data_IF_676600904733
#
_entry.id   IF_676600904733
#
_cell.length_a   1.000
_cell.length_b   1.000
_cell.length_c   1.000
_cell.angle_alpha   90.00
_cell.angle_beta   90.00
_cell.angle_gamma   90.00
#
_symmetry.space_group_name_H-M   'P 1'
#
loop_
_entity.id
_entity.type
_entity.pdbx_description
1 polymer ?
#
# COMPACT_ATOMS: atom_id res chain seq x y z
N UNK A 1 16.27 -20.82 -1.60
CA UNK A 1 18.01 -19.89 -1.26
C UNK A 1 17.19 -18.39 -1.48
N UNK A 2 17.58 -17.56 -0.57
CA UNK A 2 16.81 -16.34 -0.53
C UNK A 2 17.31 -15.22 -1.58
N UNK A 3 16.50 -14.94 -2.87
CA UNK A 3 16.56 -14.01 -3.92
C UNK A 3 16.09 -12.61 -2.56
N UNK A 4 17.15 -11.98 -2.29
CA UNK A 4 17.37 -10.85 -1.90
C UNK A 4 17.62 -9.96 -2.87
N UNK A 5 17.12 -10.12 -3.93
CA UNK A 5 17.35 -9.07 -4.66
C UNK A 5 16.77 -7.74 -3.90
N UNK A 6 17.84 -6.90 -4.95
CA UNK A 6 18.03 -5.32 -4.37
C UNK A 6 16.53 -4.67 -4.76
N UNK A 7 15.60 -4.83 -3.88
CA UNK A 7 14.29 -4.73 -3.91
C UNK A 7 13.73 -3.17 -2.74
N UNK A 8 14.54 -1.65 -3.93
CA UNK A 8 13.64 -0.40 -3.42
C UNK A 8 12.82 -0.02 -2.89
N UNK A 9 12.52 -0.07 -1.48
CA UNK A 9 11.20 0.18 -0.69
C UNK A 9 11.24 1.72 -0.78
N UNK A 10 9.81 2.20 -0.58
CA UNK A 10 9.42 3.64 -0.43
C UNK A 10 8.00 3.73 0.34
N UNK A 11 7.80 4.23 1.62
CA UNK A 11 6.92 4.24 2.20
C UNK A 11 6.43 5.67 2.48
N UNK A 12 4.92 6.05 2.11
CA UNK A 12 4.37 7.27 2.51
C UNK A 12 3.10 7.37 3.22
N UNK A 13 3.15 8.04 4.66
CA UNK A 13 1.99 7.91 5.34
C UNK A 13 1.45 9.46 4.77
N UNK A 14 -0.24 9.43 5.46
CA UNK A 14 -0.80 10.57 5.61
C UNK A 14 -1.72 10.44 6.78
N UNK A 15 -1.55 11.00 7.85
CA UNK A 15 -2.60 11.03 8.97
C UNK A 15 -4.20 11.59 8.84
N UNK A 16 -5.21 10.69 9.75
CA UNK A 16 -6.22 11.34 9.33
C UNK A 16 -6.71 11.66 10.82
N UNK A 17 -7.83 12.50 10.85
CA UNK A 17 -8.50 12.71 12.13
C UNK A 17 -10.00 12.38 12.24
N UNK A 18 -10.36 11.28 10.96
CA UNK A 18 -11.42 10.64 11.15
C UNK A 18 -11.77 9.59 12.04
N UNK A 19 -12.73 9.44 12.75
CA UNK A 19 -13.06 8.16 13.61
C UNK A 19 -13.28 6.95 12.69
N UNK A 20 -13.11 7.34 11.99
CA UNK A 20 -13.71 5.87 10.60
C UNK A 20 -12.63 5.42 9.95
N UNK A 21 -11.88 4.45 10.61
CA UNK A 21 -10.38 4.04 9.75
C UNK A 21 -10.55 3.00 8.88
N UNK A 22 -12.10 2.58 9.19
CA UNK A 22 -12.51 1.64 7.70
C UNK A 22 -12.78 2.46 6.96
N UNK A 23 -13.42 3.59 6.48
CA UNK A 23 -13.62 4.32 5.48
C UNK A 23 -12.15 4.70 5.13
N UNK A 24 -11.17 5.52 5.87
CA UNK A 24 -10.25 5.84 5.00
C UNK A 24 -9.92 4.69 4.25
N UNK A 25 -9.26 3.49 5.12
CA UNK A 25 -8.84 2.32 4.29
C UNK A 25 -9.41 2.37 2.93
N UNK A 26 -11.08 2.03 2.54
CA UNK A 26 -11.47 1.99 1.72
C UNK A 26 -11.14 3.08 0.42
N UNK A 27 -10.84 3.93 0.86
CA UNK A 27 -10.97 5.19 0.18
C UNK A 27 -9.47 4.87 -0.64
N UNK A 28 -8.63 4.65 0.23
CA UNK A 28 -7.20 4.49 -0.23
C UNK A 28 -6.66 3.26 -1.06
N UNK A 29 -7.60 1.76 -0.99
CA UNK A 29 -7.97 0.85 -1.60
C UNK A 29 -8.39 1.11 -3.12
N UNK A 30 -9.60 1.72 -2.47
CA UNK A 30 -10.22 2.43 -4.41
C UNK A 30 -8.96 3.16 -4.94
N UNK A 31 -8.91 4.20 -4.56
CA UNK A 31 -7.62 4.96 -4.86
C UNK A 31 -6.27 3.63 -5.97
N UNK A 32 -5.79 3.06 -5.22
CA UNK A 32 -4.98 2.25 -5.93
C UNK A 32 -5.33 1.18 -6.67
N UNK A 33 -6.41 0.68 -6.47
CA UNK A 33 -7.38 -0.42 -7.16
C UNK A 33 -8.00 0.16 -8.57
N UNK A 34 -8.04 1.31 -8.59
CA UNK A 34 -8.77 2.21 -10.03
C UNK A 34 -7.22 2.34 -10.65
N UNK A 35 -6.46 2.43 -10.83
CA UNK A 35 -5.00 2.31 -11.46
C UNK A 35 -4.95 1.28 -12.21
N UNK A 36 -4.73 1.65 -13.95
CA UNK A 36 -4.49 0.34 -14.85
C UNK A 36 -3.33 -0.59 -14.58
N UNK A 37 -4.19 -2.24 -14.74
CA UNK A 37 -3.26 -3.07 -14.64
C UNK A 37 -2.76 -3.60 -13.70
N UNK A 38 -3.64 -3.10 -12.37
CA UNK A 38 -3.26 -3.64 -11.15
C UNK A 38 -4.22 -4.39 -10.37
N UNK A 39 -3.21 -5.80 -10.09
CA UNK A 39 -4.12 -7.17 -9.55
C UNK A 39 -4.24 -6.77 -7.97
N UNK A 40 -4.77 -7.27 -7.39
CA UNK A 40 -4.89 -7.69 -5.95
C UNK A 40 -4.82 -8.65 -5.05
N UNK A 41 -3.97 -9.00 -5.06
CA UNK A 41 -3.09 -10.58 -4.42
C UNK A 41 -3.15 -10.84 -2.84
N UNK A 42 -3.64 -9.70 -1.79
CA UNK A 42 -3.43 -9.88 -0.38
C UNK A 42 -4.97 -8.56 0.22
N UNK A 43 -5.70 -9.44 0.86
CA UNK A 43 -6.83 -8.42 1.25
C UNK A 43 -7.17 -8.80 3.08
N UNK A 44 -6.98 -8.57 3.62
CA UNK A 44 -7.44 -7.78 4.84
C UNK A 44 -8.12 -7.14 5.88
N UNK A 45 -9.57 -7.28 6.38
CA UNK A 45 -10.00 -6.08 7.04
C UNK A 45 -10.36 -6.71 8.69
N UNK A 46 -8.90 -7.04 9.65
CA UNK A 46 -9.55 -7.11 11.11
C UNK A 46 -10.46 -6.64 11.84
N UNK A 47 -11.66 -7.37 12.29
CA UNK A 47 -12.59 -6.19 12.86
C UNK A 47 -12.66 -7.03 14.33
N UNK A 48 -10.87 -6.49 14.89
CA UNK A 48 -10.60 -6.69 16.08
C UNK A 48 -11.05 -5.00 16.93
N UNK A 49 -10.81 -4.97 18.49
CA UNK A 49 -11.08 -4.15 19.17
C UNK A 49 -10.41 -2.77 18.65
N UNK A 50 -9.48 -2.92 17.75
CA UNK A 50 -8.56 -1.77 17.40
C UNK A 50 -8.70 -2.63 15.74
N UNK A 51 -9.19 -1.34 14.64
CA UNK A 51 -9.36 -1.49 13.47
C UNK A 51 -7.98 -1.86 12.44
N UNK A 52 -7.39 -2.85 12.02
CA UNK A 52 -6.42 -3.08 11.02
C UNK A 52 -6.92 -3.76 9.90
N UNK A 53 -6.24 -3.08 9.11
CA UNK A 53 -6.33 -3.42 7.66
C UNK A 53 -5.32 -3.18 6.30
N UNK A 54 -5.18 -4.81 5.46
CA UNK A 54 -3.76 -4.49 4.96
C UNK A 54 -4.82 -4.72 3.51
N UNK A 55 -4.56 -4.12 2.25
CA UNK A 55 -4.47 -4.43 0.90
C UNK A 55 -2.83 -4.33 0.21
N UNK A 56 -2.58 -5.83 -0.07
CA UNK A 56 -1.23 -5.92 -1.52
C UNK A 56 -1.53 -5.83 -2.89
N UNK A 57 -1.34 -5.01 -3.56
CA UNK A 57 -1.52 -5.25 -4.91
C UNK A 57 -0.15 -5.24 -5.98
N UNK A 58 -0.11 -5.73 -7.01
CA UNK A 58 0.90 -6.25 -7.92
C UNK A 58 0.46 -5.24 -8.92
N UNK A 59 1.35 -4.19 -9.07
CA UNK A 59 1.36 -3.28 -10.11
C UNK A 59 2.75 -3.01 -11.36
N UNK A 60 2.17 -2.75 -12.09
CA UNK A 60 3.74 -2.21 -13.05
C UNK A 60 3.94 -0.80 -13.23
N UNK A 61 5.69 -0.76 -12.91
CA UNK A 61 6.16 1.04 -13.07
C UNK A 61 7.46 0.60 -13.93
N UNK A 62 6.68 1.35 -14.95
CA UNK A 62 7.95 1.56 -16.37
C UNK A 62 8.18 -0.43 -16.62
N UNK A 63 7.16 -0.90 -16.93
CA UNK A 63 6.86 -2.19 -17.55
C UNK A 63 7.66 -3.48 -16.88
N UNK A 64 8.25 -3.08 -15.14
CA UNK A 64 8.95 -3.74 -14.08
C UNK A 64 7.76 -4.27 -12.84
N UNK A 65 7.43 -5.07 -12.41
CA UNK A 65 6.82 -5.90 -11.57
C UNK A 65 6.94 -4.74 -10.31
N UNK A 66 6.34 -4.45 -9.36
CA UNK A 66 6.35 -3.61 -8.28
C UNK A 66 5.31 -3.94 -7.14
N UNK A 67 5.75 -4.10 -6.37
CA UNK A 67 4.41 -4.94 -5.08
C UNK A 67 4.08 -3.26 -4.31
N UNK A 68 2.45 -3.02 -4.22
CA UNK A 68 1.89 -1.64 -3.38
C UNK A 68 1.23 -2.28 -2.39
N UNK A 69 1.14 -1.64 -0.87
CA UNK A 69 0.59 -2.25 0.45
C UNK A 69 -0.22 -1.12 0.73
N UNK A 70 -1.35 -1.24 0.87
CA UNK A 70 -2.22 -0.15 2.02
C UNK A 70 -2.10 -0.67 2.94
N UNK A 71 -1.92 -0.55 4.54
CA UNK A 71 -2.09 -0.56 5.75
C UNK A 71 -2.68 0.60 6.34
N UNK A 72 -3.39 0.50 7.38
CA UNK A 72 -4.17 1.29 8.07
C UNK A 72 -3.86 0.60 9.51
N UNK A 73 -3.58 1.00 10.49
CA UNK A 73 -4.07 0.78 12.25
C UNK A 73 -4.74 2.06 12.73
N UNK A 74 -5.80 2.04 12.95
CA UNK A 74 -6.75 2.86 13.84
C UNK A 74 -6.14 3.19 15.09
N UNK A 75 -5.19 2.47 15.89
CA UNK A 75 -4.60 3.50 17.06
C UNK A 75 -3.45 4.28 16.05
N UNK A 76 -2.86 4.11 14.95
CA UNK A 76 -1.85 5.23 14.33
C UNK A 76 -2.63 6.37 13.51
N UNK A 77 -3.86 6.41 13.47
CA UNK A 77 -4.98 7.12 12.77
C UNK A 77 -3.94 7.76 12.02
N UNK A 78 -3.40 7.06 10.66
CA UNK A 78 -2.48 6.84 9.83
C UNK A 78 -2.72 5.78 8.92
N UNK A 79 -2.91 6.18 7.13
CA UNK A 79 -2.69 5.05 6.44
C UNK A 79 -1.26 5.30 5.55
N UNK A 80 -0.70 4.13 5.76
CA UNK A 80 0.48 4.10 4.81
C UNK A 80 0.94 3.35 3.69
N UNK A 81 0.78 4.06 2.94
CA UNK A 81 1.33 3.16 1.47
C UNK A 81 2.85 3.09 1.21
N UNK A 82 3.01 1.74 0.95
CA UNK A 82 4.15 1.04 0.76
C UNK A 82 4.08 0.66 -0.32
N UNK A 83 5.20 1.20 -1.27
CA UNK A 83 5.50 0.33 -2.74
C UNK A 83 6.75 -0.09 -2.65
N UNK A 84 7.67 -1.50 -3.61
CA UNK A 84 8.90 -1.78 -3.82
C UNK A 84 8.83 -2.53 -4.63
N UNK A 85 9.72 -2.87 -5.08
CA UNK A 85 10.17 -2.84 -6.65
C UNK A 85 11.77 -2.81 -7.43
N UNK A 86 12.31 -3.45 -8.13
CA UNK A 86 13.44 -3.46 -8.61
C UNK A 86 13.94 -1.80 -9.72
N UNK A 87 13.13 -1.26 -9.15
CA UNK A 87 12.92 0.50 -9.66
C UNK A 87 13.44 1.41 -8.65
N UNK A 88 14.26 2.78 -8.84
CA UNK A 88 15.08 3.48 -8.59
C UNK A 88 14.21 3.86 -7.44
N UNK A 89 14.92 4.85 -6.14
CA UNK A 89 13.63 4.95 -5.51
C UNK A 89 12.80 6.47 -6.10
N UNK A 90 13.63 7.38 -6.98
CA UNK A 90 12.95 8.49 -7.55
C UNK A 90 11.94 7.76 -8.03
N UNK A 91 11.60 6.91 -9.04
CA UNK A 91 10.64 6.23 -9.59
C UNK A 91 9.28 5.84 -8.88
N UNK A 92 10.16 5.10 -7.64
CA UNK A 92 8.86 4.96 -6.71
C UNK A 92 8.37 5.61 -5.85
N UNK A 93 8.99 6.53 -5.75
CA UNK A 93 8.63 7.91 -5.06
C UNK A 93 7.09 8.78 -5.84
N UNK A 94 7.76 8.79 -7.01
CA UNK A 94 6.93 9.36 -8.03
C UNK A 94 5.58 8.73 -7.87
N UNK A 95 5.34 7.42 -7.84
CA UNK A 95 4.44 6.21 -7.91
C UNK A 95 3.57 6.99 -6.67
N UNK A 96 3.84 7.14 -5.89
CA UNK A 96 3.15 7.31 -4.45
C UNK A 96 2.25 8.37 -4.33
#
# INVERSE_FOLDING_TARGET
MSEAGDRTKVSRSISYDSPESATVFRIAWFAAASRPGVILTEHSEAESKIFKAKALFQVHINDQKADLRIWVEEAQRSVEFTVWGSEDEAQLTAYL
#
